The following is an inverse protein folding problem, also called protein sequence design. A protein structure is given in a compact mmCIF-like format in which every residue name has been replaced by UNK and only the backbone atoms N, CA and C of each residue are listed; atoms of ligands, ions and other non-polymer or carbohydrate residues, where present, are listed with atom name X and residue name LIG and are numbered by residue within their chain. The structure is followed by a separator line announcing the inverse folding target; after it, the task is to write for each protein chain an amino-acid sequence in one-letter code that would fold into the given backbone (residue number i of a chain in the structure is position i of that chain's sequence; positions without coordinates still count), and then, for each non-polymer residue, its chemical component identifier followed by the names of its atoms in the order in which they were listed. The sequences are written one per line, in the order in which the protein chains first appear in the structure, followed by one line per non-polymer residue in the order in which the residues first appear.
data_IF_378606497193
#
_entry.id   IF_378606497193
#
_cell.length_a   1.000
_cell.length_b   1.000
_cell.length_c   1.000
_cell.angle_alpha   90.00
_cell.angle_beta   90.00
_cell.angle_gamma   90.00
#
_symmetry.space_group_name_H-M   'P 1'
#
loop_
_entity.id
_entity.type
_entity.pdbx_description
1 polymer ?
#
# COMPACT_ATOMS: atom_id res chain seq x y z
N UNK A 1 0.49 -18.38 -7.08
CA UNK A 1 -0.30 -18.00 -7.22
C UNK A 1 -0.51 -16.59 -5.72
N UNK A 2 -1.08 -17.29 -4.67
CA UNK A 2 -1.32 -16.11 -3.88
C UNK A 2 -0.32 -15.13 -3.77
N UNK A 3 0.75 -15.06 -3.98
CA UNK A 3 1.71 -13.58 -3.95
C UNK A 3 1.28 -12.94 -5.29
N UNK A 4 1.47 -13.29 -6.32
CA UNK A 4 0.64 -12.75 -7.84
C UNK A 4 -0.68 -11.97 -7.01
N UNK A 5 -1.85 -12.52 -6.26
CA UNK A 5 -3.06 -11.98 -6.15
C UNK A 5 -2.59 -10.75 -5.38
N UNK A 6 -2.23 -10.83 -4.52
CA UNK A 6 -1.36 -10.17 -3.00
C UNK A 6 -0.76 -9.21 -3.92
N UNK A 7 0.45 -8.82 -5.12
CA UNK A 7 0.90 -7.77 -5.80
C UNK A 7 0.05 -7.41 -6.42
N UNK A 8 -1.12 -8.11 -7.23
CA UNK A 8 -2.41 -7.41 -8.16
C UNK A 8 -3.21 -6.44 -7.43
N UNK A 9 -3.65 -6.52 -6.28
CA UNK A 9 -4.44 -6.22 -5.18
C UNK A 9 -3.52 -5.04 -4.65
N UNK A 10 -2.18 -4.77 -4.42
CA UNK A 10 -1.69 -3.89 -4.18
C UNK A 10 -1.33 -3.03 -5.46
N UNK A 11 -1.29 -3.24 -6.41
CA UNK A 11 -0.86 -2.66 -7.70
C UNK A 11 -2.31 -2.02 -8.16
N UNK A 12 -3.40 -2.27 -8.10
CA UNK A 12 -4.66 -1.91 -7.96
C UNK A 12 -5.11 -0.82 -6.76
N UNK A 13 -4.38 -1.07 -6.12
CA UNK A 13 -4.36 -0.30 -4.51
C UNK A 13 -3.91 1.22 -5.04
N UNK A 14 -2.76 1.11 -5.36
CA UNK A 14 -1.57 2.11 -6.01
C UNK A 14 -1.83 2.79 -6.96
N UNK A 15 -3.02 2.56 -7.86
CA UNK A 15 -3.87 3.44 -8.87
C UNK A 15 -4.30 4.24 -8.12
N UNK A 16 -5.15 3.86 -7.42
CA UNK A 16 -6.10 4.34 -6.57
C UNK A 16 -5.60 5.64 -5.79
N UNK A 17 -4.67 5.10 -5.08
CA UNK A 17 -3.95 6.17 -4.14
C UNK A 17 -2.85 7.27 -4.84
N UNK A 18 -2.29 6.88 -6.00
CA UNK A 18 -1.35 7.70 -6.70
C UNK A 18 -2.64 8.69 -7.14
N UNK A 19 -3.78 8.40 -7.64
CA UNK A 19 -4.37 9.58 -8.20
C UNK A 19 -5.27 10.42 -7.13
N UNK A 20 -5.46 9.67 -5.96
CA UNK A 20 -5.51 10.86 -4.69
C UNK A 20 -4.62 11.28 -4.20
N UNK A 21 -3.30 10.94 -4.16
CA UNK A 21 -2.29 11.52 -3.53
C UNK A 21 -1.40 13.01 -4.45
N UNK A 22 -1.60 12.59 -5.92
CA UNK A 22 -1.09 13.58 -7.33
C UNK A 22 -2.37 14.40 -7.05
N UNK A 23 -3.26 14.67 -6.87
CA UNK A 23 -4.26 16.00 -6.72
C UNK A 23 -4.15 16.49 -5.52
N UNK A 24 -4.15 15.64 -4.71
CA UNK A 24 -3.68 16.12 -2.84
C UNK A 24 -2.37 17.05 -2.75
N UNK A 25 -1.60 16.36 -3.40
CA UNK A 25 -0.19 17.30 -3.66
C UNK A 25 -0.55 18.59 -4.91
N UNK A 26 -1.69 19.20 -5.39
CA UNK A 26 -2.14 19.81 -5.89
C UNK A 26 -2.52 20.71 -5.28
N UNK A 27 -3.55 20.56 -4.69
CA UNK A 27 -4.34 21.50 -3.20
C UNK A 27 -3.15 21.61 -2.36
N UNK A 28 -2.42 21.38 -1.67
CA UNK A 28 -1.54 21.28 -0.43
C UNK A 28 -0.06 22.20 -0.43
N UNK A 29 0.35 21.26 -1.71
CA UNK A 29 1.21 22.29 -2.05
C UNK A 29 1.44 23.20 -3.41
N UNK A 30 0.81 22.92 -4.16
CA UNK A 30 0.22 24.04 -5.18
C UNK A 30 0.80 23.38 -6.44
N UNK A 31 0.62 24.03 -7.63
CA UNK A 31 0.65 23.64 -8.96
C UNK A 31 2.35 23.13 -9.14
N UNK A 32 3.50 24.51 -9.05
CA UNK A 32 4.71 23.71 -8.99
C UNK A 32 5.24 22.56 -8.55
N UNK A 33 4.55 22.58 -7.32
CA UNK A 33 5.34 21.13 -6.94
C UNK A 33 4.85 19.56 -7.52
N UNK A 34 3.13 20.15 -8.05
CA UNK A 34 2.36 18.65 -8.77
C UNK A 34 3.14 18.46 -10.15
N UNK A 35 3.92 20.13 -10.73
CA UNK A 35 4.78 19.93 -11.91
C UNK A 35 5.59 19.12 -11.83
N UNK A 36 6.18 19.09 -10.98
CA UNK A 36 8.08 18.52 -10.67
C UNK A 36 7.65 16.97 -10.20
N UNK A 37 6.43 16.62 -9.39
CA UNK A 37 6.08 15.51 -8.97
C UNK A 37 5.60 14.63 -10.26
N UNK A 38 4.78 14.68 -11.47
CA UNK A 38 4.46 14.35 -12.24
C UNK A 38 5.54 13.89 -13.37
N UNK A 39 6.63 15.14 -13.48
CA UNK A 39 7.66 14.35 -14.68
C UNK A 39 8.66 13.19 -14.14
N UNK A 40 8.97 13.05 -15.00
CA UNK A 40 9.90 11.69 -14.78
C UNK A 40 11.53 12.17 -14.20
N UNK A 41 12.23 11.80 -13.43
CA UNK A 41 11.91 10.87 -12.83
C UNK A 41 10.92 10.35 -11.42
N UNK A 42 10.71 11.69 -11.23
CA UNK A 42 10.01 11.75 -9.78
C UNK A 42 8.78 11.04 -9.55
N UNK A 43 7.87 10.75 -10.78
CA UNK A 43 6.56 10.31 -10.89
C UNK A 43 6.67 8.62 -10.61
N UNK A 44 7.60 8.03 -11.25
CA UNK A 44 8.03 6.75 -11.23
C UNK A 44 8.33 6.62 -9.84
N UNK A 45 9.18 7.42 -8.90
CA UNK A 45 9.88 6.99 -7.73
C UNK A 45 8.63 7.02 -6.56
N UNK A 46 7.67 7.98 -6.93
CA UNK A 46 6.40 8.51 -6.43
C UNK A 46 5.24 6.89 -6.16
N UNK A 47 5.44 6.68 -7.37
CA UNK A 47 4.45 5.16 -7.76
C UNK A 47 5.05 4.15 -7.15
N UNK A 48 6.31 3.57 -7.42
CA UNK A 48 6.91 2.72 -6.46
C UNK A 48 6.71 2.91 -4.67
N UNK A 49 7.12 4.13 -3.93
CA UNK A 49 7.04 4.12 -2.73
C UNK A 49 5.60 3.87 -2.61
N UNK A 50 4.28 4.28 -3.40
CA UNK A 50 2.93 3.98 -2.88
C UNK A 50 2.88 2.32 -3.01
N UNK A 51 3.67 1.97 -3.94
CA UNK A 51 3.39 0.21 -4.18
C UNK A 51 4.16 -0.48 -3.09
N UNK A 52 5.48 0.03 -2.82
CA UNK A 52 5.69 -0.63 -1.74
C UNK A 52 5.90 -0.96 -0.20
N UNK A 53 4.58 0.54 -0.17
CA UNK A 53 4.23 1.03 1.05
C UNK A 53 3.15 0.09 1.25
N UNK A 54 1.95 0.16 0.91
CA UNK A 54 0.77 -1.02 0.33
C UNK A 54 1.15 -2.22 0.87
N UNK A 55 2.14 -2.76 0.07
CA UNK A 55 2.59 -4.33 0.05
C UNK A 55 3.46 -4.79 1.35
N UNK A 56 3.99 -3.57 2.35
CA UNK A 56 4.37 -4.05 3.01
C UNK A 56 3.36 -3.86 4.44
N UNK A 57 2.13 -3.26 4.29
CA UNK A 57 0.98 -2.99 4.75
C UNK A 57 -0.01 -4.16 4.97
N UNK A 58 0.10 -4.75 3.73
CA UNK A 58 -1.09 -6.20 3.58
C UNK A 58 -0.48 -7.14 4.09
N UNK A 59 1.17 -7.32 3.97
CA UNK A 59 2.09 -8.48 4.34
C UNK A 59 1.63 -8.28 6.13
N UNK A 60 2.59 -7.04 6.35
CA UNK A 60 1.75 -6.29 7.91
C UNK A 60 0.43 -7.52 8.57
N UNK A 61 -0.07 -6.93 8.20
CA UNK A 61 -1.80 -7.14 8.09
C UNK A 61 -1.66 -8.92 8.04
N UNK A 62 -0.90 -9.41 6.73
CA UNK A 62 -1.35 -10.53 7.10
C UNK A 62 -0.65 -11.72 7.72
N UNK A 63 0.75 -11.17 8.42
CA UNK A 63 1.38 -11.57 9.45
C UNK A 63 0.62 -11.49 10.80
N UNK A 64 -0.28 -10.58 11.21
CA UNK A 64 -0.66 -10.10 12.25
C UNK A 64 -1.93 -10.75 12.52
N UNK A 65 -2.86 -11.23 11.67
CA UNK A 65 -3.96 -12.02 11.31
C UNK A 65 -3.60 -13.52 11.61
N UNK A 66 -2.53 -14.13 11.09
CA UNK A 66 -1.22 -15.36 11.27
C UNK A 66 -1.52 -15.63 12.97
N UNK A 67 -1.04 -14.32 13.49
CA UNK A 67 -0.81 -14.35 15.29
C UNK A 67 -2.11 -14.77 16.15
N UNK A 68 -2.63 -13.06 15.16
CA UNK A 68 -4.01 -13.36 16.27
C UNK A 68 -5.17 -15.33 16.26
N UNK A 69 -5.03 -15.71 14.83
CA UNK A 69 -5.37 -16.86 14.60
C UNK A 69 -4.85 -17.90 15.66
N UNK A 70 -3.42 -18.06 15.47
CA UNK A 70 -2.50 -19.15 16.57
C UNK A 70 -2.93 -18.27 17.89
N UNK A 71 -3.34 -17.40 18.49
CA UNK A 71 -3.59 -17.08 19.94
C UNK A 71 -4.78 -17.11 20.24
N UNK A 72 -5.93 -17.25 19.40
CA UNK A 72 -7.36 -17.49 19.32
C UNK A 72 -7.64 -19.24 19.25
N UNK A 73 -6.58 -19.47 18.93
CA UNK A 73 -7.04 -21.23 18.66
C UNK A 73 -6.41 -21.54 19.90
N UNK A 74 -5.52 -21.35 20.33
CA UNK A 74 -4.50 -22.01 21.71
C UNK A 74 -5.44 -21.11 23.14
N UNK A 75 -6.39 -20.47 23.09
CA UNK A 75 -7.85 -20.26 23.95
C UNK A 75 -8.87 -21.06 23.95
N UNK A 76 -8.99 -21.71 23.15
CA UNK A 76 -10.33 -22.99 22.38
C UNK A 76 -9.82 -24.06 22.99
N UNK A 77 -8.52 -24.51 23.22
CA UNK A 77 -7.97 -26.07 23.56
C UNK A 77 -8.49 -26.27 25.16
N UNK A 78 -9.30 -27.03 25.35
CA UNK A 78 -10.14 -27.52 26.14
C UNK A 78 -8.76 -28.41 26.42
N UNK A 79 -8.73 -27.94 28.25
CA UNK A 79 -7.81 -28.98 29.35
C UNK A 79 -8.69 -29.94 29.46
#
# INVERSE_FOLDING_TARGET
MKWIIIGLVSLMLTIVDYGIGIESVKVIYGYAVYQLLTTMPFNVVYLCLIFLIELLIINSFLKLRRILNIFRHKDKSPM
#
